data_IF_393742826944
#
_entry.id   IF_393742826944
#
_cell.length_a   1.000
_cell.length_b   1.000
_cell.length_c   1.000
_cell.angle_alpha   90.00
_cell.angle_beta   90.00
_cell.angle_gamma   90.00
#
_symmetry.space_group_name_H-M   'P 1'
#
loop_
_entity.id
_entity.type
_entity.pdbx_description
1 polymer ?
#
# COMPACT_ATOMS: atom_id res chain seq x y z
N UNK A 1 -26.69 -15.55 -32.44
CA UNK A 1 -27.23 -14.99 -31.31
C UNK A 1 -28.82 -13.90 -31.53
N UNK A 2 -28.73 -13.22 -32.84
CA UNK A 2 -30.27 -12.54 -33.23
C UNK A 2 -31.16 -13.63 -33.46
N UNK A 3 -31.06 -14.63 -33.78
CA UNK A 3 -32.35 -15.70 -34.25
C UNK A 3 -32.60 -15.98 -32.80
N UNK A 4 -31.55 -16.06 -31.59
CA UNK A 4 -32.43 -16.34 -30.00
C UNK A 4 -32.87 -15.63 -29.58
N UNK A 5 -32.37 -14.60 -30.31
CA UNK A 5 -33.81 -13.58 -29.30
C UNK A 5 -35.21 -13.34 -30.04
N UNK A 6 -34.73 -13.58 -31.02
CA UNK A 6 -36.18 -13.65 -31.82
C UNK A 6 -37.09 -15.01 -31.64
N UNK A 7 -36.67 -15.58 -31.06
CA UNK A 7 -37.42 -16.69 -31.03
C UNK A 7 -37.67 -16.52 -29.93
N UNK A 8 -36.84 -16.20 -28.56
CA UNK A 8 -37.33 -16.17 -27.05
C UNK A 8 -38.47 -14.88 -27.11
N UNK A 9 -38.61 -13.98 -27.83
CA UNK A 9 -39.11 -12.87 -28.31
C UNK A 9 -41.31 -13.68 -28.88
N UNK A 10 -40.64 -14.13 -29.40
CA UNK A 10 -42.02 -15.19 -30.32
C UNK A 10 -42.26 -16.22 -29.22
N UNK A 11 -41.68 -16.70 -28.39
CA UNK A 11 -41.87 -17.55 -27.39
C UNK A 11 -42.71 -16.93 -25.48
N UNK A 12 -42.49 -15.65 -26.35
CA UNK A 12 -43.44 -14.98 -24.78
C UNK A 12 -42.29 -14.90 -23.57
N UNK A 13 -40.96 -15.54 -23.71
CA UNK A 13 -40.27 -15.70 -22.56
C UNK A 13 -39.12 -14.43 -22.43
N UNK A 14 -39.66 -13.37 -22.20
CA UNK A 14 -38.97 -11.59 -22.11
C UNK A 14 -38.68 -11.90 -20.74
N UNK A 15 -36.96 -11.97 -20.12
CA UNK A 15 -36.69 -11.94 -19.09
C UNK A 15 -37.72 -10.76 -17.83
N UNK A 16 -38.08 -11.05 -16.83
CA UNK A 16 -38.47 -9.99 -15.97
C UNK A 16 -37.61 -8.49 -15.40
N UNK A 17 -37.31 -7.51 -15.29
CA UNK A 17 -37.04 -6.75 -14.84
C UNK A 17 -37.91 -6.49 -13.85
N UNK A 18 -36.89 -6.58 -12.37
CA UNK A 18 -37.79 -6.11 -11.37
C UNK A 18 -38.06 -4.61 -11.18
N UNK A 19 -38.85 -4.29 -10.59
CA UNK A 19 -39.73 -2.72 -10.72
C UNK A 19 -38.44 -2.40 -9.14
N UNK A 20 -37.86 -2.93 -8.58
CA UNK A 20 -37.12 -2.81 -7.47
C UNK A 20 -35.39 -3.02 -7.78
N UNK A 21 -35.27 -3.02 -9.15
CA UNK A 21 -33.99 -3.21 -9.93
C UNK A 21 -32.63 -2.05 -9.26
N UNK A 22 -33.08 -0.94 -9.38
CA UNK A 22 -32.56 -0.02 -9.07
C UNK A 22 -31.92 0.30 -7.38
N UNK A 23 -32.65 -0.32 -6.32
CA UNK A 23 -32.72 -0.45 -4.90
C UNK A 23 -31.54 -1.84 -4.62
N UNK A 24 -32.00 -2.92 -5.72
CA UNK A 24 -31.39 -4.14 -5.54
C UNK A 24 -29.52 -3.84 -5.91
N UNK A 25 -29.67 -3.02 -7.32
CA UNK A 25 -28.49 -2.88 -7.89
C UNK A 25 -27.51 -1.63 -6.39
N UNK A 26 -27.89 -0.48 -5.89
CA UNK A 26 -27.59 0.11 -4.70
C UNK A 26 -27.01 -1.17 -3.12
N UNK A 27 -28.27 -2.43 -3.17
CA UNK A 27 -27.82 -3.19 -2.41
C UNK A 27 -26.51 -4.13 -2.50
N UNK A 28 -26.32 -4.43 -3.73
CA UNK A 28 -25.11 -4.75 -3.93
C UNK A 28 -24.05 -4.31 -4.25
N UNK A 29 -24.28 -2.93 -4.53
CA UNK A 29 -22.77 -2.23 -4.98
C UNK A 29 -22.33 -1.87 -3.12
N UNK A 30 -23.30 -1.71 -2.33
CA UNK A 30 -22.76 -1.26 -1.06
C UNK A 30 -22.11 -2.67 -0.27
N UNK A 31 -22.64 -3.98 -0.30
CA UNK A 31 -22.56 -4.68 0.20
C UNK A 31 -20.50 -5.27 -0.42
N UNK A 32 -20.59 -4.74 -1.94
CA UNK A 32 -19.18 -4.84 -2.54
C UNK A 32 -18.58 -4.06 -2.15
N UNK A 33 -19.01 -2.89 -1.67
CA UNK A 33 -18.12 -1.78 -0.99
C UNK A 33 -17.58 -2.42 0.93
N UNK A 34 -18.64 -2.78 1.57
CA UNK A 34 -18.31 -3.17 2.79
C UNK A 34 -17.31 -4.50 2.95
N UNK A 35 -17.16 -5.65 1.98
CA UNK A 35 -16.49 -6.54 1.69
C UNK A 35 -15.18 -6.33 1.50
N UNK A 36 -14.86 -4.70 0.70
CA UNK A 36 -13.73 -4.35 0.03
C UNK A 36 -13.18 -3.46 1.18
N UNK A 37 -13.89 -3.04 1.84
CA UNK A 37 -13.39 -2.21 3.24
C UNK A 37 -13.10 -3.20 4.20
N UNK A 38 -13.60 -4.13 4.51
CA UNK A 38 -13.44 -5.46 5.19
C UNK A 38 -11.70 -6.28 5.29
N UNK A 39 -11.38 -6.01 4.05
CA UNK A 39 -10.60 -6.67 3.47
C UNK A 39 -9.12 -5.47 3.58
N UNK A 40 -10.00 -4.14 3.17
CA UNK A 40 -8.67 -3.26 4.37
C UNK A 40 -8.41 -3.25 5.45
N UNK A 41 -9.25 -3.78 6.67
CA UNK A 41 -9.80 -3.53 7.90
C UNK A 41 -9.11 -4.40 8.26
N UNK A 42 -8.60 -5.87 8.01
CA UNK A 42 -7.80 -6.72 7.93
C UNK A 42 -6.58 -6.71 8.81
N UNK A 43 -5.79 -5.43 8.21
CA UNK A 43 -4.46 -5.19 8.38
C UNK A 43 -3.78 -6.10 7.11
N UNK A 44 -2.30 -5.29 6.89
CA UNK A 44 -1.29 -5.35 6.36
C UNK A 44 -1.76 -6.42 4.83
N UNK A 45 -2.20 -5.65 3.51
CA UNK A 45 -3.00 -6.20 3.09
C UNK A 45 -1.93 -6.16 1.89
N UNK A 46 -1.73 -7.19 1.06
CA UNK A 46 -0.25 -7.14 0.54
C UNK A 46 -1.34 -6.67 -1.38
N UNK A 47 -0.40 -5.61 -2.08
CA UNK A 47 -1.04 -5.58 -2.86
C UNK A 47 -1.87 -5.62 -3.98
N UNK A 48 -1.98 -6.83 -4.37
CA UNK A 48 -2.23 -7.62 -4.89
C UNK A 48 -3.89 -8.21 -4.50
N UNK A 49 -4.21 -8.40 -3.31
CA UNK A 49 -5.45 -8.96 -2.57
C UNK A 49 -6.24 -8.18 -2.67
N UNK A 50 -6.65 -6.51 -2.70
CA UNK A 50 -7.64 -5.73 -3.19
C UNK A 50 -7.88 -6.05 -4.82
N UNK A 51 -7.10 -5.58 -5.75
CA UNK A 51 -7.47 -6.30 -7.06
C UNK A 51 -7.99 -7.39 -7.22
N UNK A 52 -7.56 -8.87 -6.81
CA UNK A 52 -8.07 -9.51 -6.47
C UNK A 52 -9.66 -10.00 -5.76
N UNK A 53 -9.60 -9.27 -4.96
CA UNK A 53 -10.94 -9.54 -4.24
C UNK A 53 -11.74 -8.88 -5.12
N UNK A 54 -11.88 -7.72 -6.20
CA UNK A 54 -12.11 -6.94 -6.90
C UNK A 54 -12.85 -7.75 -7.56
N UNK A 55 -11.70 -8.96 -8.45
CA UNK A 55 -12.64 -9.78 -9.59
C UNK A 55 -13.26 -10.53 -9.26
N UNK A 56 -13.08 -10.85 -7.79
CA UNK A 56 -13.39 -12.23 -6.96
C UNK A 56 -15.26 -11.76 -6.81
N UNK A 57 -15.25 -10.66 -6.84
CA UNK A 57 -16.48 -9.80 -6.49
C UNK A 57 -17.54 -10.03 -7.44
N UNK A 58 -16.80 -9.75 -8.76
CA UNK A 58 -17.35 -9.12 -10.19
C UNK A 58 -18.02 -10.65 -10.29
N UNK A 59 -17.16 -12.05 -10.67
CA UNK A 59 -17.26 -13.06 -10.76
C UNK A 59 -18.39 -13.31 -10.17
N UNK A 60 -18.68 -13.67 -8.67
CA UNK A 60 -19.46 -13.40 -7.42
C UNK A 60 -21.05 -12.46 -8.17
N UNK A 61 -21.05 -11.26 -8.74
CA UNK A 61 -22.24 -10.90 -9.10
C UNK A 61 -22.51 -11.15 -10.43
N UNK A 62 -21.49 -11.84 -11.13
CA UNK A 62 -22.32 -12.46 -12.36
C UNK A 62 -22.46 -13.83 -12.25
N UNK A 63 -22.04 -14.60 -11.54
CA UNK A 63 -22.66 -15.47 -10.95
C UNK A 63 -23.83 -16.10 -10.75
N UNK A 64 -23.94 -14.79 -9.45
CA UNK A 64 -25.85 -14.57 -9.40
C UNK A 64 -26.45 -14.09 -10.29
N UNK A 65 -26.58 -13.30 -11.21
CA UNK A 65 -27.29 -12.98 -12.57
C UNK A 65 -27.27 -14.03 -13.17
N UNK A 66 -26.24 -15.12 -13.82
CA UNK A 66 -26.74 -16.34 -14.13
C UNK A 66 -27.82 -16.92 -13.53
N UNK A 67 -27.41 -17.81 -12.62
CA UNK A 67 -28.53 -18.26 -11.26
C UNK A 67 -29.90 -17.17 -11.67
N UNK A 68 -29.71 -16.14 -11.51
CA UNK A 68 -31.24 -15.66 -11.19
C UNK A 68 -31.93 -15.93 -12.72
N UNK A 69 -31.36 -15.48 -13.86
CA UNK A 69 -31.51 -15.47 -15.12
C UNK A 69 -31.93 -17.17 -15.62
N UNK A 70 -31.00 -18.15 -15.05
CA UNK A 70 -31.14 -19.34 -15.47
C UNK A 70 -32.85 -20.36 -14.86
N UNK A 71 -32.91 -19.75 -13.63
CA UNK A 71 -33.76 -20.61 -12.60
C UNK A 71 -35.20 -19.56 -12.60
N UNK A 72 -35.00 -18.38 -12.62
CA UNK A 72 -36.23 -17.49 -12.00
C UNK A 72 -36.42 -16.51 -13.31
N UNK A 73 -35.84 -16.63 -14.81
CA UNK A 73 -35.97 -15.53 -15.93
C UNK A 73 -35.81 -13.94 -15.61
N UNK A 74 -35.02 -13.89 -14.12
CA UNK A 74 -34.81 -12.39 -13.69
C UNK A 74 -33.89 -11.80 -14.18
N UNK A 75 -34.06 -10.55 -14.88
CA UNK A 75 -32.66 -9.51 -15.27
C UNK A 75 -32.16 -8.82 -14.13
N UNK A 76 -31.38 -9.45 -13.25
CA UNK A 76 -30.67 -8.24 -12.58
C UNK A 76 -29.27 -7.58 -13.12
N UNK A 77 -29.63 -5.99 -12.73
CA UNK A 77 -28.69 -5.57 -13.45
C UNK A 77 -27.55 -5.25 -12.99
N UNK A 78 -26.88 -6.49 -12.96
CA UNK A 78 -25.10 -7.04 -12.26
C UNK A 78 -23.84 -5.65 -13.06
N UNK A 79 -24.13 -5.13 -14.58
CA UNK A 79 -23.25 -4.46 -14.61
C UNK A 79 -22.68 -3.38 -14.27
N UNK A 80 -23.56 -2.74 -13.15
CA UNK A 80 -23.56 -1.48 -13.18
C UNK A 80 -22.74 -1.92 -11.45
N UNK A 81 -23.23 -2.81 -10.54
CA UNK A 81 -22.30 -2.82 -9.17
C UNK A 81 -21.27 -3.66 -9.61
N UNK A 82 -21.21 -4.23 -10.65
CA UNK A 82 -19.61 -5.02 -10.84
C UNK A 82 -18.59 -3.49 -11.31
N UNK A 83 -18.97 -3.03 -12.13
CA UNK A 83 -18.28 -1.80 -12.96
C UNK A 83 -17.50 -1.00 -11.25
N UNK A 84 -18.60 -1.04 -10.20
CA UNK A 84 -18.44 0.07 -8.49
C UNK A 84 -17.50 -0.95 -8.51
N UNK A 85 -17.60 -2.34 -8.60
CA UNK A 85 -16.83 -3.05 -7.55
C UNK A 85 -15.17 -3.18 -8.38
N UNK A 86 -15.00 -2.87 -9.43
CA UNK A 86 -14.15 -2.84 -10.11
C UNK A 86 -12.74 -1.31 -10.19
N UNK A 87 -13.60 -0.12 -9.97
CA UNK A 87 -13.38 0.85 -9.71
C UNK A 87 -13.25 1.00 -8.16
N UNK A 88 -13.74 0.46 -7.72
CA UNK A 88 -13.74 0.87 -6.07
C UNK A 88 -12.33 0.12 -5.40
N UNK A 89 -12.07 -1.08 -6.20
CA UNK A 89 -11.05 -2.16 -5.71
C UNK A 89 -9.47 -1.53 -6.36
N UNK A 90 -9.39 -0.85 -7.30
CA UNK A 90 -8.42 -0.17 -7.92
C UNK A 90 -7.90 0.66 -7.41
N UNK A 91 -8.96 1.41 -7.12
CA UNK A 91 -8.77 2.98 -6.54
C UNK A 91 -7.93 2.92 -4.78
N UNK A 92 -8.55 1.65 -3.95
CA UNK A 92 -8.11 1.52 -3.01
C UNK A 92 -7.13 0.74 -3.35
N UNK A 93 -6.51 -0.05 -4.23
CA UNK A 93 -5.10 -0.88 -4.11
C UNK A 93 -4.07 0.46 -4.24
N UNK A 94 -4.58 1.56 -5.35
CA UNK A 94 -3.45 2.33 -5.56
C UNK A 94 -3.58 3.38 -4.64
N UNK A 95 -4.46 3.84 -3.41
CA UNK A 95 -4.49 4.20 -2.21
C UNK A 95 -3.82 3.87 -1.32
N UNK A 96 -3.78 2.40 -1.53
CA UNK A 96 -3.24 1.92 -0.23
C UNK A 96 -1.18 1.72 -0.41
N UNK A 97 -1.17 1.40 -1.99
CA UNK A 97 0.22 1.99 -2.67
C UNK A 97 0.84 3.13 -2.64
N UNK A 98 -0.29 3.83 -2.46
CA UNK A 98 0.52 5.20 -1.90
C UNK A 98 0.54 5.65 -0.09
N UNK A 99 -0.11 5.03 -0.05
CA UNK A 99 0.34 5.12 1.65
C UNK A 99 1.46 4.47 2.39
N UNK A 100 1.81 3.13 1.54
CA UNK A 100 3.12 2.27 2.12
C UNK A 100 4.34 3.38 1.83
N UNK A 101 4.29 3.83 0.29
CA UNK A 101 4.92 4.31 -0.41
C UNK A 101 5.50 5.71 0.94
N UNK A 102 4.49 6.27 1.27
CA UNK A 102 4.62 7.57 2.01
C UNK A 102 5.27 7.03 3.74
N UNK A 103 4.67 6.39 3.76
CA UNK A 103 5.25 5.07 5.33
C UNK A 103 6.62 5.12 5.17
N UNK A 104 7.24 4.57 4.08
CA UNK A 104 8.48 4.24 3.77
C UNK A 104 9.15 5.21 3.82
N UNK A 105 8.80 6.48 3.02
CA UNK A 105 9.49 7.68 2.96
C UNK A 105 9.90 8.39 3.87
N UNK A 106 8.94 8.24 4.59
CA UNK A 106 8.75 9.01 6.07
C UNK A 106 10.01 8.80 7.23
N UNK A 107 9.68 6.93 6.72
CA UNK A 107 10.92 6.35 7.88
C UNK A 107 12.43 6.21 7.42
N UNK A 108 12.43 6.45 6.23
CA UNK A 108 13.98 7.03 5.69
C UNK A 108 14.43 7.87 5.86
N UNK A 109 13.76 9.17 5.83
CA UNK A 109 13.87 10.31 6.15
C UNK A 109 14.40 10.58 7.71
N UNK A 110 13.61 10.10 8.30
CA UNK A 110 13.77 10.30 9.67
C UNK A 110 14.73 8.87 10.19
N UNK A 111 15.16 7.96 9.38
CA UNK A 111 16.41 7.33 9.44
C UNK A 111 17.97 7.71 9.15
N UNK A 112 17.60 9.01 8.28
CA UNK A 112 18.65 9.31 7.62
C UNK A 112 19.09 10.45 8.16
N UNK A 113 18.27 10.94 8.89
CA UNK A 113 19.02 12.57 10.18
C UNK A 113 19.88 11.84 11.18
N UNK A 114 20.11 10.25 11.39
CA UNK A 114 20.59 9.81 12.39
C UNK A 114 22.07 8.50 12.21
N UNK A 115 21.51 8.03 11.13
CA UNK A 115 22.38 6.71 10.27
C UNK A 115 23.20 7.61 8.71
N UNK A 116 24.43 7.07 8.79
CA UNK A 116 24.91 7.00 7.15
C UNK A 116 24.16 6.24 6.05
N UNK A 117 23.29 6.98 5.24
CA UNK A 117 22.59 7.15 3.61
C UNK A 117 22.63 5.58 2.91
N UNK A 118 23.83 4.64 3.34
CA UNK A 118 23.56 3.45 2.94
C UNK A 118 23.16 2.43 4.46
N UNK A 119 22.98 2.60 5.39
CA UNK A 119 22.21 2.15 6.27
C UNK A 119 21.11 2.27 6.38
N UNK A 120 20.64 3.58 6.35
CA UNK A 120 19.40 4.21 6.26
C UNK A 120 18.44 3.46 5.10
N UNK A 121 19.03 2.99 3.94
CA UNK A 121 18.32 2.45 2.88
C UNK A 121 18.43 1.46 3.14
N UNK A 122 19.52 0.62 3.59
CA UNK A 122 19.15 -0.99 3.74
C UNK A 122 18.13 -1.25 4.84
N UNK A 123 18.11 -0.26 6.12
CA UNK A 123 16.94 -0.51 6.95
C UNK A 123 15.14 -0.23 6.73
N UNK A 124 15.24 0.58 5.73
CA UNK A 124 14.09 1.28 4.74
C UNK A 124 13.84 -0.07 3.92
N UNK A 125 14.54 -0.58 3.68
CA UNK A 125 14.08 -1.18 2.17
C UNK A 125 14.55 -3.19 2.46
N UNK A 126 14.30 -3.22 3.95
CA UNK A 126 14.26 -4.58 5.12
C UNK A 126 13.09 -4.69 5.26
N UNK A 127 12.24 -5.82 4.62
CA UNK A 127 11.17 -6.14 5.31
C UNK A 127 11.21 -5.98 6.46
N UNK A 128 10.89 -6.15 7.72
CA UNK A 128 10.63 -6.50 8.57
C UNK A 128 10.06 -7.48 9.48
N UNK A 129 11.04 -8.45 8.67
CA UNK A 129 11.23 -10.06 9.22
C UNK A 129 12.07 -10.01 10.57
N UNK A 130 11.30 -10.19 11.55
CA UNK A 130 11.81 -10.32 12.90
C UNK A 130 13.17 -11.08 13.35
N UNK A 131 13.98 -11.39 12.23
CA UNK A 131 15.10 -11.89 12.20
C UNK A 131 16.21 -11.04 11.98
N UNK A 132 16.85 -10.31 12.70
CA UNK A 132 18.38 -9.52 12.32
C UNK A 132 19.28 -10.87 12.02
N UNK A 133 19.34 -10.63 10.67
CA UNK A 133 20.40 -11.64 10.26
C UNK A 133 21.88 -10.78 10.41
N UNK A 134 22.55 -11.83 11.25
CA UNK A 134 23.79 -11.39 12.03
C UNK A 134 24.88 -11.89 10.91
N UNK A 135 25.46 -10.92 10.42
CA UNK A 135 26.51 -11.64 9.25
C UNK A 135 28.44 -11.26 10.07
N UNK A 136 28.95 -12.24 10.15
CA UNK A 136 30.37 -12.06 10.52
C UNK A 136 31.21 -11.64 9.06
N UNK A 137 31.57 -10.28 9.60
CA UNK A 137 32.57 -9.28 8.52
C UNK A 137 33.90 -8.90 8.96
N UNK A 138 34.59 -9.13 8.52
CA UNK A 138 36.09 -8.08 9.25
C UNK A 138 35.75 -6.63 9.23
N UNK A 139 36.04 -5.75 10.50
CA UNK A 139 35.22 -4.46 9.74
C UNK A 139 36.85 -3.72 10.78
N UNK A 140 37.11 -2.66 9.86
CA UNK A 140 38.14 -2.10 10.83
C UNK A 140 37.44 -0.51 11.47
N UNK A 141 36.89 -0.61 13.52
CA UNK A 141 36.51 0.42 13.59
C UNK A 141 37.58 1.41 13.68
N UNK A 142 37.09 2.56 13.60
CA UNK A 142 37.85 4.05 13.66
C UNK A 142 37.34 4.88 14.82
N UNK A 143 37.91 5.28 16.16
CA UNK A 143 37.40 6.11 16.85
C UNK A 143 38.10 7.58 16.89
N UNK A 144 37.34 8.63 16.43
CA UNK A 144 37.88 9.55 16.48
C UNK A 144 37.22 10.80 17.93
N UNK A 145 38.04 11.59 18.39
CA UNK A 145 37.91 12.10 19.82
C UNK A 145 38.47 14.10 19.50
N UNK A 146 37.38 14.76 19.39
CA UNK A 146 37.98 16.46 19.96
C UNK A 146 39.01 16.96 20.82
N UNK A 147 39.77 17.36 20.93
CA UNK A 147 40.76 17.04 21.85
C UNK A 147 40.48 18.80 23.28
N UNK A 148 40.00 18.05 24.07
CA UNK A 148 39.50 19.72 24.76
C UNK A 148 38.46 19.62 24.80
N UNK A 149 37.34 18.79 23.72
CA UNK A 149 35.82 19.74 24.30
C UNK A 149 35.06 20.23 25.07
N UNK A 150 35.60 19.39 26.08
CA UNK A 150 34.90 19.63 27.49
C UNK A 150 35.29 21.39 27.93
N UNK A 151 36.38 21.77 27.91
CA UNK A 151 36.90 22.80 28.10
C UNK A 151 36.53 24.23 27.03
N UNK A 152 35.93 23.33 25.84
CA UNK A 152 36.33 24.71 24.68
C UNK A 152 34.70 24.40 25.03
N UNK A 153 33.83 23.97 25.66
CA UNK A 153 32.56 24.23 25.68
C UNK A 153 32.00 25.15 27.68
N UNK A 154 32.82 24.79 28.55
CA UNK A 154 32.57 25.87 29.37
C UNK A 154 32.53 26.81 29.55
N UNK A 155 33.11 27.70 28.19
CA UNK A 155 32.98 29.75 28.44
C UNK A 155 31.84 29.60 27.46
N UNK A 156 31.49 29.21 27.08
CA UNK A 156 30.92 29.38 25.71
C UNK A 156 29.18 28.67 25.50
N UNK A 157 28.41 29.58 24.85
CA UNK A 157 26.68 29.73 24.31
C UNK A 157 26.60 28.14 23.64
N UNK A 158 25.70 27.36 24.22
CA UNK A 158 25.59 25.65 23.47
C UNK A 158 25.15 25.50 22.10
N UNK A 159 24.38 26.99 21.45
CA UNK A 159 24.73 27.05 20.27
C UNK A 159 26.00 26.71 19.36
N UNK A 160 27.11 27.20 20.18
CA UNK A 160 28.48 27.39 19.24
C UNK A 160 29.42 25.77 19.93
N UNK A 161 29.55 24.92 20.77
CA UNK A 161 29.33 23.73 21.26
C UNK A 161 28.69 23.22 19.81
N UNK A 162 27.25 22.89 19.38
CA UNK A 162 26.53 22.01 18.61
C UNK A 162 26.76 22.68 17.32
N UNK A 163 27.15 24.25 17.02
CA UNK A 163 27.61 24.41 15.47
C UNK A 163 29.26 23.84 15.29
N UNK A 164 30.39 23.96 16.46
CA UNK A 164 31.95 22.88 16.25
C UNK A 164 31.29 21.42 15.61
N UNK A 165 30.71 20.67 16.85
CA UNK A 165 30.11 19.37 16.56
C UNK A 165 29.64 19.24 14.91
N UNK A 166 28.67 19.98 14.68
CA UNK A 166 28.51 19.68 13.56
C UNK A 166 29.30 19.58 12.03
N UNK A 167 29.88 20.46 12.48
CA UNK A 167 31.30 20.91 11.40
C UNK A 167 32.11 19.84 11.71
N UNK A 168 32.67 19.33 13.02
CA UNK A 168 33.41 18.33 13.11
C UNK A 168 32.70 16.68 12.51
N UNK A 169 31.40 16.44 12.74
CA UNK A 169 30.97 15.27 12.41
C UNK A 169 30.90 15.28 10.78
N UNK A 170 30.34 16.28 10.18
CA UNK A 170 30.12 16.49 8.70
C UNK A 170 31.38 16.50 8.01
N UNK A 171 32.70 16.55 8.65
CA UNK A 171 33.65 16.31 8.16
C UNK A 171 33.94 15.36 8.41
N UNK A 172 33.85 14.54 9.14
CA UNK A 172 34.53 13.28 8.94
C UNK A 172 33.83 12.14 8.39
N UNK A 173 32.63 12.15 8.47
CA UNK A 173 31.89 11.84 7.42
C UNK A 173 32.35 11.70 6.05
N UNK A 174 32.60 13.11 5.90
CA UNK A 174 32.74 13.09 4.40
C UNK A 174 33.88 12.46 3.82
N UNK A 175 35.16 12.83 5.03
CA UNK A 175 36.21 11.77 4.99
C UNK A 175 36.26 10.22 4.74
N UNK A 176 35.45 9.63 5.53
CA UNK A 176 35.02 8.73 5.89
C UNK A 176 34.75 8.08 4.18
N UNK A 177 33.32 8.57 4.41
CA UNK A 177 32.68 8.44 2.83
C UNK A 177 33.74 8.14 1.35
N UNK A 178 34.83 9.09 1.62
CA UNK A 178 35.92 9.24 0.66
C UNK A 178 36.24 8.07 0.65
N UNK A 179 36.58 7.50 1.55
CA UNK A 179 37.54 6.53 1.87
C UNK A 179 36.44 4.64 1.91
N UNK A 180 35.32 5.32 1.24
CA UNK A 180 34.26 3.71 1.13
C UNK A 180 34.17 3.33 2.36
N UNK A 181 33.90 4.03 3.45
CA UNK A 181 33.88 3.77 4.90
C UNK A 181 32.23 4.13 5.16
N UNK A 182 31.39 3.84 6.47
CA UNK A 182 29.72 4.12 6.70
C UNK A 182 30.37 4.52 8.18
#
# INVERSE_FOLDING_TARGET
VHAQFLSGLLDGHVPETPRTQGSLQLLMALAAAAALLGVCAAGRVRAWVLPAAGVVLVALLFGLHAYALLEHDVWLGWATPASFALLASALLAVAEHARVRLERERLYRNLAAYLPEPVAARIALSEVKGVIEAERREITVLFADIRNFSAYCEGRPPEEAAAMLHVFFSTATRVVEAQQGV
#
